data_IF_919075485805
#
_entry.id   IF_919075485805
#
_cell.length_a   1.000
_cell.length_b   1.000
_cell.length_c   1.000
_cell.angle_alpha   90.00
_cell.angle_beta   90.00
_cell.angle_gamma   90.00
#
_symmetry.space_group_name_H-M   'P 1'
#
loop_
_entity.id
_entity.type
_entity.pdbx_description
1 polymer ?
#
# COMPACT_ATOMS: atom_id res chain seq x y z
N UNK A 1 -9.98 -39.16 21.81
CA UNK A 1 -10.64 -38.07 20.75
C UNK A 1 -9.18 -37.00 20.82
N UNK A 2 -8.13 -37.03 19.66
CA UNK A 2 -7.52 -36.43 19.38
C UNK A 2 -7.70 -34.74 19.30
N UNK A 3 -7.68 -33.86 20.13
CA UNK A 3 -8.28 -32.51 19.16
C UNK A 3 -7.26 -32.13 18.51
N UNK A 4 -7.73 -31.49 17.52
CA UNK A 4 -6.92 -31.51 16.24
C UNK A 4 -7.08 -29.68 15.87
N UNK A 5 -5.90 -29.12 15.63
CA UNK A 5 -5.64 -27.47 15.21
C UNK A 5 -5.78 -27.65 13.53
N UNK A 6 -6.65 -26.07 13.21
CA UNK A 6 -6.43 -25.73 12.02
C UNK A 6 -5.78 -24.65 11.71
N UNK A 7 -4.83 -25.04 11.38
CA UNK A 7 -3.31 -23.60 10.96
C UNK A 7 -3.37 -23.79 9.94
N UNK A 8 -3.51 -22.96 8.83
CA UNK A 8 -2.79 -22.38 7.32
C UNK A 8 -2.88 -23.50 6.33
N UNK A 9 -4.13 -24.00 6.70
CA UNK A 9 -5.20 -25.16 5.72
C UNK A 9 -4.79 -26.72 5.71
N UNK A 10 -3.88 -26.73 7.15
CA UNK A 10 -3.45 -28.07 7.71
C UNK A 10 -4.32 -28.47 8.61
N UNK A 11 -4.73 -29.40 8.59
CA UNK A 11 -5.43 -29.91 10.11
C UNK A 11 -4.25 -30.79 10.81
N UNK A 12 -3.76 -29.56 12.08
CA UNK A 12 -2.58 -30.17 12.60
C UNK A 12 -3.30 -31.13 14.00
N UNK A 13 -3.14 -32.49 13.83
CA UNK A 13 -3.36 -33.03 14.76
C UNK A 13 -2.42 -33.46 16.54
N UNK A 14 -2.89 -32.66 17.13
CA UNK A 14 -1.83 -32.32 18.62
C UNK A 14 -1.35 -32.83 18.83
N UNK A 15 -1.97 -34.44 18.96
CA UNK A 15 -0.39 -35.82 19.27
C UNK A 15 0.05 -36.17 18.21
N UNK A 16 0.35 -35.76 17.24
CA UNK A 16 1.19 -36.39 16.50
C UNK A 16 2.23 -35.12 16.64
N UNK A 17 2.32 -33.60 17.02
CA UNK A 17 2.93 -32.83 17.16
C UNK A 17 3.39 -32.99 18.88
N UNK A 18 2.88 -33.70 19.19
CA UNK A 18 3.15 -33.51 20.68
C UNK A 18 4.43 -34.65 20.70
N UNK A 19 4.19 -35.79 19.60
CA UNK A 19 5.13 -36.78 19.08
C UNK A 19 6.42 -36.52 18.69
N UNK A 20 6.29 -35.42 17.62
CA UNK A 20 7.66 -35.06 17.13
C UNK A 20 8.39 -34.65 18.20
N UNK A 21 7.96 -33.55 18.99
CA UNK A 21 9.24 -33.24 20.01
C UNK A 21 9.16 -33.78 21.15
N UNK A 22 10.91 -33.70 22.43
CA UNK A 22 11.08 -33.98 23.14
C UNK A 22 10.23 -33.75 24.29
N UNK A 23 10.13 -34.23 25.50
CA UNK A 23 9.46 -33.94 26.46
C UNK A 23 9.53 -32.56 27.58
N UNK A 24 11.23 -32.00 27.18
CA UNK A 24 11.58 -30.28 27.54
C UNK A 24 10.34 -29.52 26.84
N UNK A 25 10.07 -29.67 25.30
CA UNK A 25 9.91 -28.69 24.88
C UNK A 25 7.74 -29.40 24.85
N UNK A 26 7.25 -29.96 25.17
CA UNK A 26 6.30 -30.58 25.28
C UNK A 26 5.15 -28.81 26.15
N UNK A 27 5.99 -28.42 27.10
CA UNK A 27 5.07 -27.23 28.05
C UNK A 27 5.33 -25.83 26.70
N UNK A 28 6.40 -25.61 26.45
CA UNK A 28 6.30 -24.48 25.34
C UNK A 28 5.23 -24.97 24.10
N UNK A 29 4.77 -26.03 23.54
CA UNK A 29 3.72 -26.58 22.93
C UNK A 29 2.30 -26.29 23.42
N UNK A 30 2.06 -26.96 24.99
CA UNK A 30 1.05 -26.78 25.18
C UNK A 30 0.29 -25.30 25.38
N UNK A 31 1.55 -24.28 26.32
CA UNK A 31 1.47 -22.86 26.26
C UNK A 31 1.48 -22.21 24.84
N UNK A 32 1.78 -22.70 23.48
CA UNK A 32 1.22 -21.87 22.73
C UNK A 32 0.09 -22.31 21.82
N UNK A 33 -0.26 -23.57 21.99
CA UNK A 33 -1.80 -23.51 21.59
C UNK A 33 -2.83 -23.27 22.65
N UNK A 34 -2.51 -23.33 24.02
CA UNK A 34 -3.25 -22.30 25.28
C UNK A 34 -3.39 -20.70 24.58
N UNK A 35 -2.28 -20.31 24.26
CA UNK A 35 -2.35 -18.54 23.60
C UNK A 35 -3.19 -18.78 22.54
N UNK A 36 -2.81 -19.72 21.48
CA UNK A 36 -3.92 -19.75 19.92
C UNK A 36 -5.44 -19.75 20.02
N UNK A 37 -6.20 -20.49 21.66
CA UNK A 37 -6.97 -21.06 21.54
C UNK A 37 -7.42 -19.73 22.50
N UNK A 38 -6.78 -18.90 23.41
CA UNK A 38 -7.21 -18.20 24.35
C UNK A 38 -7.48 -16.98 23.46
N UNK A 39 -6.69 -16.39 22.61
CA UNK A 39 -6.65 -15.29 21.47
C UNK A 39 -7.32 -15.69 20.32
N UNK A 40 -8.06 -16.81 20.09
CA UNK A 40 -9.46 -17.47 19.33
C UNK A 40 -8.90 -16.96 17.64
N UNK A 41 -7.38 -17.25 17.68
CA UNK A 41 -7.18 -17.25 16.65
C UNK A 41 -6.88 -18.71 15.96
N UNK A 42 -7.28 -19.76 17.04
CA UNK A 42 -7.68 -21.52 15.98
C UNK A 42 -8.71 -22.07 17.18
N UNK A 43 -9.52 -22.90 16.36
CA UNK A 43 -10.08 -23.89 17.73
C UNK A 43 -9.55 -25.16 17.29
N UNK A 44 -10.18 -25.73 18.91
CA UNK A 44 -9.98 -27.16 18.80
C UNK A 44 -11.53 -28.09 18.01
N UNK A 45 -11.06 -29.18 17.24
CA UNK A 45 -12.21 -29.74 16.75
C UNK A 45 -11.52 -31.12 16.74
N UNK A 46 -13.10 -32.07 16.47
CA UNK A 46 -13.11 -33.45 16.49
C UNK A 46 -12.46 -33.69 15.02
N UNK A 47 -12.04 -34.33 14.77
CA UNK A 47 -10.91 -34.98 13.35
C UNK A 47 -12.47 -34.93 12.50
N UNK A 48 -13.36 -35.35 12.86
CA UNK A 48 -14.64 -36.10 11.96
C UNK A 48 -15.21 -34.41 11.36
N UNK A 49 -14.90 -33.36 12.51
CA UNK A 49 -15.59 -31.89 11.99
C UNK A 49 -14.31 -31.11 10.61
N UNK A 50 -13.31 -31.55 10.76
CA UNK A 50 -12.30 -31.07 10.00
C UNK A 50 -12.75 -31.18 8.49
N UNK A 51 -13.21 -31.88 7.75
CA UNK A 51 -13.62 -31.69 6.61
C UNK A 51 -14.66 -30.78 5.94
N UNK A 52 -15.12 -30.32 6.83
CA UNK A 52 -15.95 -29.03 6.85
C UNK A 52 -15.67 -27.74 6.52
N UNK A 53 -14.04 -27.83 7.04
CA UNK A 53 -13.06 -26.55 7.09
C UNK A 53 -12.55 -26.83 5.82
N UNK A 54 -12.72 -26.27 4.42
CA UNK A 54 -12.14 -26.40 3.25
C UNK A 54 -11.33 -25.13 3.31
N UNK A 55 -9.82 -25.44 2.41
CA UNK A 55 -9.01 -24.74 2.35
C UNK A 55 -9.43 -23.47 1.40
N UNK A 56 -8.91 -22.20 1.95
CA UNK A 56 -9.23 -21.01 1.42
C UNK A 56 -8.46 -21.33 -0.22
N UNK A 57 -8.65 -20.94 -0.89
CA UNK A 57 -8.40 -20.85 -2.21
C UNK A 57 -8.16 -19.60 -2.70
N UNK A 58 -6.40 -19.47 -2.75
CA UNK A 58 -5.60 -18.66 -2.78
C UNK A 58 -6.05 -17.97 -4.45
N UNK A 59 -6.71 -16.80 -4.76
CA UNK A 59 -6.82 -16.13 -5.74
C UNK A 59 -7.07 -14.69 -5.66
N UNK A 60 -5.87 -14.20 -6.40
CA UNK A 60 -6.09 -12.91 -6.73
C UNK A 60 -6.83 -12.54 -7.73
N UNK A 61 -7.85 -12.01 -8.57
CA UNK A 61 -8.50 -11.67 -9.47
C UNK A 61 -8.85 -10.03 -9.56
N UNK A 62 -8.33 -9.02 -10.13
CA UNK A 62 -8.89 -7.56 -10.51
C UNK A 62 -9.12 -7.91 -12.13
N UNK A 63 -10.51 -7.47 -12.53
CA UNK A 63 -10.35 -7.22 -13.98
C UNK A 63 -9.62 -6.04 -14.34
N UNK A 64 -9.13 -5.37 -13.79
CA UNK A 64 -8.44 -4.04 -14.09
C UNK A 64 -7.17 -4.25 -14.46
N UNK A 65 -6.35 -4.02 -15.49
CA UNK A 65 -5.08 -4.14 -16.00
C UNK A 65 -4.28 -3.41 -15.21
N UNK A 66 -4.62 -2.30 -14.23
CA UNK A 66 -3.88 -0.87 -13.78
C UNK A 66 -5.17 -0.46 -12.45
N UNK A 67 -4.69 -0.94 -11.24
CA UNK A 67 -5.92 -0.48 -10.06
C UNK A 67 -5.42 0.58 -9.51
N UNK A 68 -3.86 1.00 -9.37
CA UNK A 68 -3.50 2.26 -8.35
C UNK A 68 -2.86 2.62 -9.50
N UNK A 69 -2.82 4.47 -9.23
CA UNK A 69 -2.23 5.66 -10.08
C UNK A 69 -1.72 6.67 -9.45
N UNK A 70 -0.31 6.75 -9.56
CA UNK A 70 0.58 7.36 -8.60
C UNK A 70 0.84 8.76 -9.76
N UNK A 71 0.70 10.32 -9.43
CA UNK A 71 0.64 11.37 -10.77
C UNK A 71 1.53 12.03 -10.02
N UNK A 72 2.72 12.49 -10.26
CA UNK A 72 3.65 13.48 -9.83
C UNK A 72 3.26 15.14 -10.99
N UNK A 73 3.34 15.73 -10.15
CA UNK A 73 2.96 17.49 -11.04
C UNK A 73 3.92 18.31 -10.54
N UNK A 74 4.43 19.11 -11.36
CA UNK A 74 5.05 20.34 -11.11
C UNK A 74 4.38 21.21 -12.35
N UNK A 75 4.99 22.41 -12.17
CA UNK A 75 4.75 23.47 -12.82
C UNK A 75 5.70 23.53 -14.65
N UNK A 76 6.61 22.25 -14.55
CA UNK A 76 7.29 21.65 -15.46
C UNK A 76 6.78 20.07 -16.17
N UNK A 77 5.72 19.90 -16.01
CA UNK A 77 4.81 18.97 -16.06
C UNK A 77 4.37 19.22 -17.78
N UNK A 78 4.66 18.59 -18.47
CA UNK A 78 4.04 19.14 -20.03
C UNK A 78 3.82 17.76 -20.85
N UNK A 79 2.80 17.04 -20.31
CA UNK A 79 2.13 16.30 -21.05
C UNK A 79 0.86 16.23 -21.12
N UNK A 80 0.16 15.18 -22.03
CA UNK A 80 -1.31 15.39 -22.28
C UNK A 80 -1.89 14.82 -21.30
N UNK A 81 -2.54 15.42 -20.17
CA UNK A 81 -3.12 14.94 -19.13
C UNK A 81 -4.77 14.97 -19.70
N UNK A 82 -5.23 15.41 -20.12
CA UNK A 82 -6.92 15.07 -20.74
C UNK A 82 -6.35 13.38 -21.08
N UNK A 83 -5.29 13.44 -21.89
CA UNK A 83 -4.82 11.97 -22.95
C UNK A 83 -4.62 10.96 -21.72
N UNK A 84 -4.11 11.13 -21.26
CA UNK A 84 -3.62 10.44 -19.56
C UNK A 84 -4.48 10.07 -18.71
N UNK A 85 -5.75 10.94 -18.82
CA UNK A 85 -6.95 10.34 -17.55
C UNK A 85 -7.89 9.49 -18.59
N UNK A 86 -8.00 9.45 -19.95
CA UNK A 86 -8.32 8.76 -20.81
C UNK A 86 -7.68 7.34 -20.91
N UNK A 87 -6.60 7.41 -20.92
CA UNK A 87 -5.45 6.14 -20.99
C UNK A 87 -5.80 5.26 -19.56
N UNK A 88 -6.09 5.90 -18.30
CA UNK A 88 -6.07 5.36 -16.82
C UNK A 88 -7.15 4.89 -16.66
N UNK A 89 -8.55 5.72 -17.26
CA UNK A 89 -9.79 4.80 -17.24
C UNK A 89 -10.05 4.00 -18.07
N UNK A 90 -9.54 3.28 -18.95
CA UNK A 90 -9.13 2.75 -20.15
C UNK A 90 -8.57 1.23 -19.41
N UNK A 91 -7.68 1.53 -18.98
CA UNK A 91 -7.03 0.46 -18.31
C UNK A 91 -7.86 -0.21 -16.42
N UNK A 92 -8.78 0.80 -16.40
CA UNK A 92 -9.25 0.69 -15.03
C UNK A 92 -9.11 1.02 -14.15
N UNK A 93 -8.23 2.23 -13.91
CA UNK A 93 -7.70 3.10 -12.47
C UNK A 93 -8.97 3.21 -11.40
N UNK A 94 -8.81 2.66 -10.68
CA UNK A 94 -9.64 2.91 -9.47
C UNK A 94 -9.38 3.73 -8.17
N UNK A 95 -8.28 3.62 -7.75
CA UNK A 95 -7.74 4.64 -6.42
C UNK A 95 -6.17 5.25 -7.58
N UNK A 96 -6.44 6.80 -7.31
CA UNK A 96 -5.69 7.67 -7.90
C UNK A 96 -4.93 8.69 -6.81
N UNK A 97 -3.52 8.43 -6.81
CA UNK A 97 -2.99 9.59 -5.75
C UNK A 97 -2.17 10.37 -6.71
N UNK A 98 -2.75 11.69 -6.41
CA UNK A 98 -1.60 13.44 -6.80
C UNK A 98 -1.12 14.08 -5.91
N UNK A 99 0.39 13.72 -6.12
CA UNK A 99 1.15 14.48 -6.06
C UNK A 99 1.73 16.28 -6.56
N UNK A 100 1.82 17.01 -6.02
CA UNK A 100 1.75 18.05 -6.23
C UNK A 100 3.01 18.95 -5.84
N UNK A 101 4.57 19.56 -6.27
CA UNK A 101 5.38 19.86 -5.80
C UNK A 101 5.75 21.37 -5.61
N UNK A 102 4.94 22.47 -6.19
CA UNK A 102 4.42 23.66 -6.06
C UNK A 102 3.05 24.73 -6.00
N UNK A 103 3.32 25.44 -5.27
CA UNK A 103 2.01 26.44 -5.54
C UNK A 103 1.19 26.62 -6.44
N UNK A 104 2.07 26.48 -7.73
CA UNK A 104 1.06 27.28 -9.32
C UNK A 104 0.57 26.57 -9.78
N UNK A 105 1.08 25.16 -9.00
CA UNK A 105 0.08 23.74 -9.75
C UNK A 105 -1.09 23.65 -8.91
N UNK A 106 -0.93 23.75 -7.60
CA UNK A 106 -1.73 23.65 -6.56
C UNK A 106 -3.25 24.78 -6.80
N UNK A 107 -2.52 26.00 -7.62
CA UNK A 107 -3.70 26.66 -7.91
C UNK A 107 -4.44 26.01 -8.86
N UNK A 108 -4.53 25.20 -10.09
CA UNK A 108 -5.03 24.83 -11.14
C UNK A 108 -5.69 23.41 -10.60
N UNK A 109 -5.79 22.84 -9.42
CA UNK A 109 -6.09 21.74 -8.66
C UNK A 109 -7.46 21.31 -9.46
N UNK A 110 -8.35 21.99 -9.16
CA UNK A 110 -9.67 21.98 -9.58
C UNK A 110 -9.68 21.74 -11.33
N UNK A 111 -9.16 22.38 -12.42
CA UNK A 111 -8.91 22.26 -13.38
C UNK A 111 -8.57 20.53 -13.54
N UNK A 112 -7.22 20.07 -12.74
CA UNK A 112 -6.57 18.58 -13.10
C UNK A 112 -7.51 17.30 -12.45
N UNK A 113 -8.20 17.89 -11.43
CA UNK A 113 -9.26 16.97 -11.32
C UNK A 113 -11.03 17.03 -11.65
N UNK A 114 -11.23 17.83 -12.73
CA UNK A 114 -12.12 17.71 -13.51
C UNK A 114 -12.19 16.87 -14.64
N UNK A 115 -11.18 16.49 -14.90
CA UNK A 115 -10.35 15.38 -15.74
C UNK A 115 -11.07 14.18 -15.36
N UNK A 116 -11.38 13.80 -13.96
CA UNK A 116 -11.45 12.82 -12.78
C UNK A 116 -12.93 12.46 -13.34
N UNK A 117 -13.49 13.84 -13.88
CA UNK A 117 -15.22 12.97 -13.58
C UNK A 117 -15.66 12.75 -14.48
N UNK A 118 -16.67 11.49 -14.18
CA UNK A 118 -17.02 10.76 -14.74
C UNK A 118 -16.20 9.52 -15.14
N UNK A 119 -15.17 9.35 -14.53
CA UNK A 119 -14.39 8.73 -14.77
C UNK A 119 -14.82 6.65 -13.58
N UNK A 120 -14.20 5.61 -13.50
CA UNK A 120 -14.50 4.75 -13.04
C UNK A 120 -13.81 5.19 -11.62
N UNK A 121 -12.77 6.25 -11.33
CA UNK A 121 -11.40 6.72 -10.29
C UNK A 121 -12.85 6.02 -8.97
N UNK A 122 -12.85 5.73 -7.85
CA UNK A 122 -13.34 5.69 -6.50
C UNK A 122 -12.62 6.56 -5.55
N UNK A 123 -11.65 6.46 -5.22
CA UNK A 123 -10.50 7.21 -4.70
C UNK A 123 -9.58 8.25 -4.87
N UNK A 124 -9.56 9.49 -4.71
CA UNK A 124 -8.42 10.45 -4.97
C UNK A 124 -7.48 10.74 -3.64
N UNK A 125 -6.47 10.71 -3.17
CA UNK A 125 -5.49 11.25 -2.20
C UNK A 125 -4.27 12.49 -3.35
N UNK A 126 -4.33 13.62 -2.35
CA UNK A 126 -3.95 14.55 -2.72
C UNK A 126 -2.68 14.55 -1.46
N UNK A 127 -1.99 14.74 -2.36
CA UNK A 127 -0.54 15.09 -1.40
C UNK A 127 0.13 16.50 -1.98
N UNK A 128 0.03 17.81 -1.18
CA UNK A 128 -0.17 19.34 -2.00
C UNK A 128 0.53 19.83 -0.94
N UNK A 129 1.75 20.73 -1.11
CA UNK A 129 2.26 21.66 -0.53
C UNK A 129 1.52 22.33 0.40
N UNK A 130 1.71 23.23 1.28
CA UNK A 130 0.78 24.52 2.34
C UNK A 130 1.16 25.93 1.26
N UNK A 131 -0.38 26.08 1.23
CA UNK A 131 -0.28 27.79 0.49
C UNK A 131 -1.23 28.13 0.92
N UNK A 132 -1.01 29.80 1.25
CA UNK A 132 -1.96 30.24 2.57
C UNK A 132 -2.63 30.54 1.38
N UNK A 133 -3.16 30.83 0.66
CA UNK A 133 -4.07 31.03 -0.61
C UNK A 133 -5.05 30.54 -0.76
N UNK A 134 -4.70 28.67 -0.58
CA UNK A 134 -5.73 27.43 -0.97
C UNK A 134 -6.11 27.22 0.56
N UNK A 135 -4.94 26.80 1.76
CA UNK A 135 -6.03 26.50 2.77
C UNK A 135 -6.79 28.07 3.70
N UNK A 136 -6.12 28.97 3.91
CA UNK A 136 -6.34 30.10 4.66
C UNK A 136 -7.74 30.92 4.19
N UNK A 137 -7.91 30.51 2.54
CA UNK A 137 -9.30 31.09 1.70
C UNK A 137 -10.28 29.91 1.41
N UNK A 138 -10.50 29.10 2.75
CA UNK A 138 -11.23 28.00 2.66
C UNK A 138 -11.54 27.19 1.41
N UNK A 139 -10.20 27.30 -0.15
CA UNK A 139 -10.39 27.21 -1.43
C UNK A 139 -10.47 25.06 -0.93
N UNK A 140 -10.10 24.35 0.08
CA UNK A 140 -9.97 23.15 0.32
C UNK A 140 -11.72 22.91 0.59
N UNK A 141 -11.88 23.40 1.25
CA UNK A 141 -13.80 22.97 1.53
C UNK A 141 -14.18 23.15 -0.03
N UNK A 142 -14.55 24.12 -0.68
CA UNK A 142 -15.33 23.95 -1.60
C UNK A 142 -14.33 22.73 -3.06
N UNK A 143 -13.29 22.45 -2.72
CA UNK A 143 -12.73 21.45 -3.39
C UNK A 143 -13.66 20.26 -2.85
N UNK A 144 -13.70 19.68 -1.58
CA UNK A 144 -13.93 18.49 -0.83
C UNK A 144 -15.59 18.38 -1.34
N UNK A 145 -16.02 19.66 -1.04
CA UNK A 145 -17.41 19.72 -1.10
C UNK A 145 -18.11 19.06 -3.24
N UNK A 146 -17.13 19.57 -4.29
CA UNK A 146 -16.91 19.30 -5.52
C UNK A 146 -16.39 18.27 -5.78
N UNK A 147 -15.68 17.53 -5.31
CA UNK A 147 -15.13 16.29 -5.43
C UNK A 147 -15.09 15.40 -4.27
N UNK A 148 -16.27 14.77 -4.24
CA UNK A 148 -16.56 13.62 -2.73
C UNK A 148 -15.80 12.63 -3.31
N UNK A 149 -15.31 12.14 -4.25
CA UNK A 149 -14.02 10.99 -4.32
C UNK A 149 -12.71 11.32 -3.81
N UNK A 150 -12.60 12.52 -3.09
CA UNK A 150 -11.23 12.67 -2.31
C UNK A 150 -11.46 11.97 -0.46
N UNK A 151 -10.58 10.96 -1.12
CA UNK A 151 -10.62 10.40 0.51
C UNK A 151 -9.22 10.97 1.54
N UNK A 152 -8.37 11.85 1.61
CA UNK A 152 -7.32 12.19 2.06
C UNK A 152 -6.71 13.34 1.32
N UNK A 153 -6.39 14.07 1.87
CA UNK A 153 -5.42 15.75 1.59
C UNK A 153 -4.50 15.53 2.63
N UNK A 154 -3.05 15.43 2.14
CA UNK A 154 -1.86 15.68 3.03
C UNK A 154 -1.49 16.66 2.57
N UNK A 155 -1.10 17.68 3.44
CA UNK A 155 -0.85 19.00 3.27
C UNK A 155 0.69 19.24 4.03
N UNK A 156 1.74 19.43 2.61
CA UNK A 156 2.95 19.04 3.15
C UNK A 156 3.41 20.57 3.44
N UNK A 157 4.60 20.45 4.61
CA UNK A 157 5.49 22.34 4.55
C UNK A 157 4.54 23.24 5.05
N UNK A 158 3.48 22.63 6.13
CA UNK A 158 3.10 23.81 6.75
C UNK A 158 3.28 24.43 7.77
N UNK A 159 3.43 25.45 8.18
CA UNK A 159 4.31 26.52 9.57
C UNK A 159 3.81 25.26 10.80
N UNK A 160 4.63 25.43 11.25
CA UNK A 160 4.65 24.28 12.34
C UNK A 160 3.98 25.03 13.22
N UNK A 161 3.82 26.41 13.79
CA UNK A 161 2.57 27.50 14.28
C UNK A 161 1.85 27.24 13.98
N UNK A 162 1.31 26.64 12.82
CA UNK A 162 -0.17 27.19 12.28
C UNK A 162 -1.05 25.58 12.32
N UNK A 163 -0.41 24.70 12.52
CA UNK A 163 -0.58 23.11 12.29
C UNK A 163 -1.76 22.81 13.38
N UNK A 164 -1.13 23.32 14.76
CA UNK A 164 -2.59 23.07 15.89
C UNK A 164 -3.65 23.76 15.85
N UNK A 165 -3.59 25.00 14.50
CA UNK A 165 -4.94 26.16 14.86
C UNK A 165 -5.35 25.23 13.77
N UNK A 166 -4.61 24.84 12.54
CA UNK A 166 -5.38 24.33 11.39
C UNK A 166 -6.37 23.00 11.81
N UNK A 167 -5.54 22.17 12.07
CA UNK A 167 -6.02 20.68 12.74
C UNK A 167 -7.39 20.90 13.78
N UNK A 168 -7.63 21.81 14.94
CA UNK A 168 -8.53 22.33 15.18
C UNK A 168 -9.93 23.03 14.59
N UNK A 169 -9.27 23.77 13.38
CA UNK A 169 -10.39 24.08 12.58
C UNK A 169 -11.20 23.06 11.47
N UNK A 170 -10.37 21.86 11.06
CA UNK A 170 -10.76 21.23 10.40
C UNK A 170 -11.20 19.76 11.13
N UNK A 171 -10.61 19.69 12.02
CA UNK A 171 -11.24 18.00 12.82
C UNK A 171 -12.57 18.03 13.00
N UNK A 172 -13.30 19.16 13.38
CA UNK A 172 -15.17 18.90 13.05
C UNK A 172 -15.23 18.98 11.83
N UNK A 173 -14.93 19.54 10.68
CA UNK A 173 -15.73 19.27 9.54
C UNK A 173 -15.06 18.07 8.48
N UNK A 174 -13.69 17.80 8.57
CA UNK A 174 -13.00 16.52 8.04
C UNK A 174 -11.68 15.84 8.25
N UNK A 175 -12.40 14.61 8.74
CA UNK A 175 -11.48 13.83 9.12
C UNK A 175 -9.98 13.40 8.43
N UNK A 176 -10.22 14.03 7.42
CA UNK A 176 -9.69 13.20 5.97
C UNK A 176 -8.22 14.81 5.59
N UNK A 177 -8.26 15.34 6.28
CA UNK A 177 -6.84 16.46 6.03
C UNK A 177 -6.12 16.12 6.92
N UNK A 178 -4.55 15.96 6.79
CA UNK A 178 -3.50 16.10 7.68
C UNK A 178 -2.58 17.25 7.43
N UNK A 179 -2.23 17.58 8.35
CA UNK A 179 -1.35 18.88 8.26
C UNK A 179 0.36 17.96 8.94
N UNK A 180 1.67 18.80 8.06
CA UNK A 180 2.71 18.26 8.31
C UNK A 180 3.79 19.12 8.07
N UNK A 181 4.99 19.43 9.06
CA UNK A 181 5.54 20.51 8.58
C UNK A 181 6.53 20.21 7.37
N UNK A 182 7.09 18.82 7.53
CA UNK A 182 8.15 17.80 6.86
C UNK A 182 7.60 18.73 5.19
N UNK A 183 9.37 18.68 4.26
CA UNK A 183 8.94 19.00 3.14
C UNK A 183 9.02 18.00 2.61
N UNK A 184 7.61 17.27 1.70
CA UNK A 184 7.69 16.41 0.58
C UNK A 184 8.27 16.98 -0.96
N UNK A 185 9.54 17.28 -1.41
CA UNK A 185 10.14 17.34 -2.43
C UNK A 185 10.65 16.75 -3.33
N UNK A 186 10.43 15.27 -2.84
CA UNK A 186 10.58 13.95 -3.76
C UNK A 186 9.86 12.64 -3.13
N UNK A 187 10.04 11.35 -4.15
CA UNK A 187 9.37 10.35 -3.72
C UNK A 187 10.38 9.00 -2.40
N UNK A 188 11.09 9.94 -1.68
CA UNK A 188 11.93 9.86 -0.80
C UNK A 188 11.13 8.83 0.54
N UNK A 189 10.18 9.96 0.59
CA UNK A 189 9.43 9.88 1.57
C UNK A 189 7.56 8.91 2.09
N UNK A 190 8.72 7.20 1.73
CA UNK A 190 7.61 6.37 1.44
C UNK A 190 8.40 5.09 1.34
N UNK A 191 7.60 4.03 1.92
CA UNK A 191 8.66 2.41 2.19
C UNK A 191 8.65 2.13 3.60
N UNK A 192 8.37 3.13 4.50
CA UNK A 192 8.04 2.92 6.03
C UNK A 192 7.14 1.69 6.60
N UNK A 193 8.24 1.14 7.50
CA UNK A 193 7.28 -0.32 7.29
C UNK A 193 6.73 -0.23 9.45
N UNK A 194 5.45 -0.53 9.35
CA UNK A 194 5.09 0.49 10.60
C UNK A 194 3.60 -0.48 11.28
N UNK A 195 3.68 -1.30 12.15
CA UNK A 195 2.44 -2.13 12.88
C UNK A 195 0.92 -1.38 12.35
N UNK A 196 0.97 0.31 12.28
CA UNK A 196 0.05 1.01 12.14
C UNK A 196 -0.20 1.02 10.39
N UNK A 197 0.54 0.51 9.90
CA UNK A 197 0.72 0.29 8.04
C UNK A 197 -0.14 -0.72 8.23
N UNK A 198 -0.23 -2.34 8.63
CA UNK A 198 -0.29 -3.39 8.71
C UNK A 198 -2.32 -3.27 8.07
N UNK A 199 -2.51 -4.29 7.00
CA UNK A 199 -3.43 -4.14 6.87
C UNK A 199 -4.08 -5.80 6.52
N UNK A 200 -5.04 -5.94 7.37
CA UNK A 200 -5.65 -6.89 8.04
C UNK A 200 -7.23 -7.53 7.47
N UNK A 201 -6.95 -8.06 6.10
CA UNK A 201 -8.02 -8.18 5.13
C UNK A 201 -7.73 -9.50 4.23
N UNK A 202 -8.81 -10.21 3.80
CA UNK A 202 -8.31 -11.32 2.92
C UNK A 202 -8.03 -10.68 1.24
N UNK A 203 -8.62 -9.53 0.91
CA UNK A 203 -8.09 -9.56 -0.70
C UNK A 203 -6.58 -8.67 -0.62
N UNK A 204 -5.89 -8.83 0.62
CA UNK A 204 -4.68 -7.90 0.47
C UNK A 204 -4.34 -9.25 0.99
N UNK A 205 -4.40 -10.18 1.96
CA UNK A 205 -3.56 -11.06 2.30
C UNK A 205 -3.52 -12.31 0.82
N UNK A 206 -4.53 -12.24 -0.01
CA UNK A 206 -4.48 -12.72 -1.27
C UNK A 206 -3.77 -12.63 -2.41
N UNK A 207 -3.47 -10.86 -1.93
CA UNK A 207 -2.58 -10.65 -3.09
C UNK A 207 -1.49 -10.52 -2.89
N UNK A 208 -0.54 -10.34 -1.52
CA UNK A 208 0.18 -10.72 -0.88
C UNK A 208 1.02 -12.12 -1.04
N UNK A 209 -0.32 -13.29 -0.99
CA UNK A 209 0.31 -14.65 -1.52
C UNK A 209 1.15 -14.65 -2.54
N UNK A 210 0.43 -13.67 -3.68
CA UNK A 210 0.97 -14.66 -5.33
C UNK A 210 1.72 -13.12 -5.77
N UNK A 211 1.42 -12.15 -5.14
CA UNK A 211 2.14 -10.83 -6.01
C UNK A 211 2.45 -9.46 -4.76
N UNK A 212 3.59 -8.67 -5.74
CA UNK A 212 4.15 -7.47 -4.72
C UNK A 212 2.93 -6.74 -4.36
N UNK A 213 2.66 -6.55 -3.23
CA UNK A 213 1.61 -6.16 -2.68
C UNK A 213 1.31 -3.91 -2.67
N UNK A 214 2.80 -3.68 -2.91
CA UNK A 214 2.82 -2.53 -3.56
C UNK A 214 2.72 -1.98 -4.56
N UNK A 215 3.44 -3.28 -5.72
CA UNK A 215 3.75 -2.88 -7.24
C UNK A 215 2.98 -3.60 -8.02
N UNK A 216 1.65 -4.45 -7.38
CA UNK A 216 1.29 -5.21 -8.52
C UNK A 216 0.09 -4.12 -9.17
N UNK A 217 0.12 -3.96 -10.29
CA UNK A 217 -1.39 -3.37 -10.74
C UNK A 217 -1.10 -1.76 -10.48
N UNK A 218 0.07 -1.11 -10.08
CA UNK A 218 0.51 -0.14 -10.15
C UNK A 218 1.22 0.51 -11.55
N UNK A 219 0.70 1.78 -11.51
CA UNK A 219 0.98 2.59 -12.51
C UNK A 219 2.21 3.90 -11.67
N UNK A 220 3.11 4.36 -12.07
CA UNK A 220 3.26 6.02 -11.68
C UNK A 220 3.86 6.81 -12.60
N UNK A 221 3.70 7.94 -12.94
CA UNK A 221 3.71 8.86 -13.74
C UNK A 221 4.83 9.98 -12.73
N UNK A 222 5.78 9.64 -13.09
CA UNK A 222 6.66 11.40 -12.72
C UNK A 222 6.48 12.52 -13.29
N UNK A 223 7.06 13.92 -12.79
CA UNK A 223 6.59 15.32 -13.48
C UNK A 223 7.15 15.55 -14.69
N UNK A 224 8.30 14.73 -14.81
CA UNK A 224 8.59 15.14 -16.13
C UNK A 224 7.71 14.02 -17.16
N UNK A 225 6.75 12.95 -16.59
CA UNK A 225 6.29 12.21 -17.69
C UNK A 225 6.64 10.39 -17.75
N UNK A 226 7.71 10.54 -16.86
CA UNK A 226 8.27 9.27 -17.14
C UNK A 226 7.33 7.51 -16.64
N UNK A 227 7.26 6.94 -17.23
CA UNK A 227 6.20 5.78 -17.21
C UNK A 227 6.92 4.73 -16.65
N UNK A 228 6.48 4.38 -14.84
CA UNK A 228 7.32 3.83 -13.72
C UNK A 228 6.75 2.87 -12.83
N UNK A 229 6.81 1.82 -12.27
CA UNK A 229 6.16 1.00 -11.21
C UNK A 229 6.02 2.11 -9.97
N UNK A 230 6.79 2.45 -10.09
CA UNK A 230 7.25 3.70 -8.41
C UNK A 230 8.10 5.01 -8.65
N UNK A 231 7.59 5.69 -8.31
CA UNK A 231 8.57 7.37 -8.38
C UNK A 231 9.51 7.31 -7.76
N UNK A 232 9.88 6.13 -6.53
CA UNK A 232 11.35 6.14 -5.94
C UNK A 232 12.06 5.04 -6.65
N UNK A 233 11.56 4.33 -7.96
CA UNK A 233 12.42 3.18 -8.65
C UNK A 233 13.15 4.07 -9.86
N UNK A 234 14.63 3.90 -10.36
CA UNK A 234 15.14 5.20 -11.15
C UNK A 234 14.74 4.22 -12.56
N UNK A 235 14.47 3.15 -12.53
CA UNK A 235 13.99 2.17 -14.00
C UNK A 235 12.85 3.08 -14.32
N UNK A 236 12.67 3.85 -15.58
CA UNK A 236 11.44 4.65 -16.93
C UNK A 236 11.54 3.42 -17.63
N UNK A 237 10.33 2.99 -17.62
CA UNK A 237 10.20 2.14 -18.99
C UNK A 237 9.42 3.33 -20.38
N UNK A 238 9.47 4.20 -20.67
CA UNK A 238 8.70 5.32 -21.22
C UNK A 238 8.84 6.26 -21.17
N UNK A 239 7.73 7.36 -21.67
CA UNK A 239 7.63 8.27 -21.45
C UNK A 239 6.20 9.01 -21.99
N UNK A 240 5.60 9.78 -21.40
CA UNK A 240 4.27 9.62 -21.96
C UNK A 240 4.16 10.55 -22.91
N UNK A 241 5.17 11.44 -23.59
CA UNK A 241 4.97 12.67 -24.54
C UNK A 241 5.77 11.62 -26.26
N UNK A 242 6.05 10.24 -25.78
CA UNK A 242 6.44 9.83 -26.88
C UNK A 242 5.60 8.40 -27.28
N UNK A 243 5.60 7.43 -26.11
CA UNK A 243 5.47 6.42 -25.79
C UNK A 243 4.09 5.51 -24.91
N UNK A 244 3.62 4.80 -26.21
CA UNK A 244 2.05 4.71 -26.04
C UNK A 244 1.84 3.66 -24.53
N UNK A 245 1.21 4.25 -23.24
CA UNK A 245 1.42 3.66 -22.32
C UNK A 245 0.19 2.44 -21.75
N UNK A 246 -0.56 1.92 -22.70
CA UNK A 246 -1.16 0.48 -22.57
C UNK A 246 -0.62 -0.33 -23.20
N UNK A 247 0.40 -0.31 -24.07
CA UNK A 247 1.36 -1.21 -25.01
C UNK A 247 2.61 -1.25 -23.73
N UNK A 248 3.12 -0.24 -23.22
CA UNK A 248 4.13 -0.48 -21.87
C UNK A 248 3.61 -1.10 -20.54
N UNK A 249 2.65 -1.09 -20.37
CA UNK A 249 1.92 -1.25 -19.25
C UNK A 249 1.40 -2.98 -19.08
N UNK A 250 1.27 -2.95 -20.54
CA UNK A 250 0.84 -4.26 -21.11
C UNK A 250 2.16 -5.30 -21.20
N UNK A 251 3.46 -5.24 -21.44
CA UNK A 251 4.41 -5.65 -21.19
C UNK A 251 4.51 -6.58 -19.73
N UNK A 252 5.72 -7.61 -20.68
CA UNK A 252 5.68 -8.17 -19.62
C UNK A 252 7.06 -7.78 -18.48
N UNK A 253 8.11 -7.01 -19.33
CA UNK A 253 8.88 -6.20 -18.79
C UNK A 253 8.26 -5.36 -17.17
N UNK A 254 7.51 -4.56 -17.84
CA UNK A 254 7.08 -3.60 -17.21
C UNK A 254 6.49 -4.46 -15.93
N UNK A 255 5.89 -5.08 -15.69
CA UNK A 255 5.28 -6.57 -15.03
C UNK A 255 5.88 -7.12 -13.97
N UNK A 256 6.84 -7.42 -14.49
CA UNK A 256 8.04 -8.25 -13.78
C UNK A 256 8.41 -8.19 -12.31
N UNK A 257 8.10 -6.74 -11.69
CA UNK A 257 8.15 -6.42 -10.74
C UNK A 257 7.01 -6.73 -9.47
N UNK A 258 5.59 -6.87 -10.27
CA UNK A 258 4.36 -7.57 -9.73
C UNK A 258 4.55 -8.71 -9.28
N UNK A 259 5.71 -9.59 -9.68
CA UNK A 259 6.09 -11.27 -9.11
C UNK A 259 6.51 -11.43 -8.31
N UNK A 260 7.15 -10.11 -7.83
CA UNK A 260 8.51 -10.27 -6.59
C UNK A 260 7.37 -10.55 -5.10
N UNK A 261 7.18 -11.28 -4.63
CA UNK A 261 6.29 -11.39 -3.29
C UNK A 261 7.50 -11.44 -2.18
N UNK A 262 6.70 -11.23 -1.07
CA UNK A 262 6.96 -11.55 0.43
C UNK A 262 8.26 -13.08 0.48
N UNK A 263 7.51 -14.16 0.44
CA UNK A 263 8.03 -15.63 0.69
C UNK A 263 9.32 -15.91 -0.30
N UNK A 264 9.57 -14.94 -1.44
CA UNK A 264 11.09 -14.35 -1.95
C UNK A 264 11.97 -13.99 -1.11
N UNK A 265 11.66 -12.91 -0.35
CA UNK A 265 12.55 -11.71 -0.12
C UNK A 265 13.39 -12.13 1.10
N UNK A 266 14.08 -12.51 1.36
CA UNK A 266 15.23 -12.63 2.42
C UNK A 266 14.70 -11.81 3.27
N UNK A 267 14.49 -12.80 4.96
CA UNK A 267 14.08 -12.54 6.17
C UNK A 267 12.62 -11.88 6.39
N UNK A 268 12.18 -11.60 5.49
CA UNK A 268 10.61 -11.44 5.38
C UNK A 268 10.00 -12.76 4.99
N UNK A 269 10.23 -13.41 4.32
CA UNK A 269 9.27 -14.98 3.94
C UNK A 269 9.70 -15.82 5.00
N UNK A 270 10.72 -15.31 6.26
CA UNK A 270 10.09 -16.01 7.72
C UNK A 270 9.14 -15.21 8.87
N UNK A 271 9.22 -13.48 8.08
CA UNK A 271 7.99 -13.11 9.07
C UNK A 271 6.43 -13.40 8.81
N UNK A 272 6.24 -13.31 10.19
CA UNK A 272 4.74 -13.27 10.62
C UNK A 272 3.76 -12.50 9.94
N UNK A 273 4.34 -11.39 10.01
CA UNK A 273 3.73 -10.38 9.33
C UNK A 273 3.76 -9.87 7.67
N UNK A 274 4.38 -11.01 6.96
CA UNK A 274 4.59 -11.04 5.82
C UNK A 274 3.33 -10.46 4.88
N UNK A 275 2.12 -11.46 5.51
CA UNK A 275 1.03 -10.83 5.01
C UNK A 275 0.33 -9.89 4.73
N UNK A 276 0.22 -8.96 5.78
CA UNK A 276 -0.17 -7.73 5.97
C UNK A 276 0.45 -6.83 6.06
N UNK A 277 1.76 -6.93 5.74
CA UNK A 277 2.90 -5.33 5.49
C UNK A 277 2.91 -5.63 4.25
N UNK A 278 2.95 -4.33 3.47
CA UNK A 278 3.54 -4.10 2.46
C UNK A 278 4.60 -4.27 2.31
N UNK A 279 4.78 -4.39 0.76
CA UNK A 279 6.10 -4.42 0.77
C UNK A 279 6.97 -3.70 -0.38
N UNK A 280 8.30 -2.71 0.14
CA UNK A 280 8.98 -2.15 -0.68
C UNK A 280 10.14 -2.15 -1.71
N UNK A 281 10.01 -1.98 -3.16
CA UNK A 281 10.79 -2.89 -3.30
C UNK A 281 11.94 -1.74 -3.97
N UNK A 282 11.56 0.12 -3.91
CA UNK A 282 12.25 0.45 -3.60
C UNK A 282 13.89 1.13 -2.99
N UNK A 283 13.29 1.01 -2.01
CA UNK A 283 14.40 1.08 -0.47
C UNK A 283 14.14 -0.52 0.22
N UNK A 284 15.66 -0.93 -0.10
CA UNK A 284 15.92 -2.27 0.36
C UNK A 284 17.62 -2.44 0.42
N UNK A 285 18.05 -3.38 1.61
CA UNK A 285 19.10 -3.35 2.20
C UNK A 285 19.55 -3.70 0.98
N UNK A 286 21.16 -3.00 0.79
CA UNK A 286 22.20 -3.77 0.15
C UNK A 286 21.91 -3.30 -1.56
N UNK A 287 20.72 -2.50 -1.93
CA UNK A 287 20.11 -1.95 -2.90
C UNK A 287 19.79 -3.84 -3.48
N UNK A 288 19.72 -4.71 -2.69
CA UNK A 288 19.10 -6.21 -3.44
C UNK A 288 17.48 -6.24 -3.58
N UNK A 289 17.63 -6.58 -4.88
CA UNK A 289 16.00 -6.67 -5.34
C UNK A 289 15.31 -7.32 -4.55
N UNK A 290 15.97 -8.43 -3.58
CA UNK A 290 15.23 -9.45 -3.10
C UNK A 290 15.77 -9.27 -1.34
N UNK A 291 16.44 -8.27 -0.95
CA UNK A 291 16.85 -7.86 0.30
C UNK A 291 15.85 -7.55 1.08
N UNK A 292 15.39 -7.33 2.51
CA UNK A 292 14.56 -6.82 3.02
C UNK A 292 14.60 -5.29 3.19
N UNK A 293 13.04 -4.91 3.39
CA UNK A 293 12.95 -3.61 3.25
C UNK A 293 13.74 -2.61 3.95
N UNK A 294 14.12 -1.58 3.62
CA UNK A 294 15.20 -0.78 4.57
C UNK A 294 15.20 -0.19 5.43
N UNK A 295 13.29 0.26 5.34
CA UNK A 295 12.83 0.89 6.61
C UNK A 295 12.02 -0.04 7.26
N UNK A 296 12.67 -1.53 7.62
CA UNK A 296 11.79 -2.26 8.51
C UNK A 296 12.30 -2.79 9.85
N UNK A 297 12.50 -1.87 10.74
CA UNK A 297 12.43 -2.21 11.87
C UNK A 297 12.28 -3.21 12.55
N UNK A 298 11.60 -4.28 12.17
CA UNK A 298 11.49 -5.66 13.14
C UNK A 298 12.76 -6.62 12.68
N UNK A 299 12.82 -7.60 13.98
CA UNK A 299 13.55 -9.00 13.61
C UNK A 299 12.54 -9.80 13.99
N UNK A 300 12.25 -10.56 12.70
CA UNK A 300 10.97 -11.54 13.09
C UNK A 300 11.96 -13.16 13.89
N UNK A 301 13.29 -13.33 13.60
CA UNK A 301 14.15 -14.23 14.48
C UNK A 301 13.98 -13.95 16.50
N UNK A 302 13.64 -12.65 16.43
CA UNK A 302 13.92 -12.00 17.85
C UNK A 302 12.60 -11.46 18.26
N UNK A 303 11.64 -11.49 17.40
CA UNK A 303 10.02 -10.83 17.22
C UNK A 303 10.58 -9.58 18.13
N UNK A 304 11.04 -8.86 17.77
CA UNK A 304 11.21 -7.11 18.03
C UNK A 304 11.29 -6.55 16.77
N UNK A 305 10.67 -5.34 17.55
CA UNK A 305 11.07 -4.05 17.04
C UNK A 305 11.96 -3.48 17.52
N UNK A 306 13.44 -3.40 16.61
CA UNK A 306 14.06 -2.29 17.14
C UNK A 306 13.52 -0.94 17.48
N UNK A 307 14.16 -0.50 18.97
CA UNK A 307 13.52 1.06 19.11
C UNK A 307 13.77 2.18 17.80
N UNK A 308 12.51 2.73 17.30
CA UNK A 308 12.64 3.67 16.37
C UNK A 308 12.64 5.19 17.24
#
# INVERSE_FOLDING_TARGET
LSPCILLKNNLLDISKIQKEYNNADQKIIDDYIDFLNTNELVFLCKKAIAKYFKNIDIKYESPYLINNVVIELDINSHYDLPQFFEDIEHVGCIDLQIKIFDEQTVNRISDILSYTLNKRIKAIELIIPYTKSFVVQKNIFSLLRDHLRITAIVIYNTPQEHINHLEKQFLNDFSKIGFYSDMINNSQYCGFVSPAYFTVNLPFFMESKLYNNCLNKKLTIDNQGNIKNCTALNKSYGNLKNDNLIQIISSSEFQKLWKIKKDEISVCRDCEFRYMCSDCRAFTENNDLYGKPKYCHYDPYEMKWDNL
#
